data_IF_647507960088
#
_entry.id   IF_647507960088
#
_cell.length_a   1.000
_cell.length_b   1.000
_cell.length_c   1.000
_cell.angle_alpha   90.00
_cell.angle_beta   90.00
_cell.angle_gamma   90.00
#
_symmetry.space_group_name_H-M   'P 1'
#
loop_
_entity.id
_entity.type
_entity.pdbx_description
1 polymer ?
#
# COMPACT_ATOMS: atom_id res chain seq x y z
N UNK A 1 27.45 -39.93 -2.92
CA UNK A 1 27.06 -39.39 -2.09
C UNK A 1 27.62 -37.47 -2.31
N UNK A 2 26.54 -36.39 -2.00
CA UNK A 2 27.18 -34.82 -2.65
C UNK A 2 27.26 -34.72 -1.04
N UNK A 3 28.28 -33.76 -0.82
CA UNK A 3 28.04 -32.83 0.59
C UNK A 3 27.60 -31.97 0.42
N UNK A 4 26.66 -31.49 1.46
CA UNK A 4 25.63 -30.09 2.03
C UNK A 4 27.11 -29.05 2.04
N UNK A 5 26.58 -28.22 0.99
CA UNK A 5 27.67 -27.16 1.01
C UNK A 5 27.33 -25.63 1.12
N UNK A 6 25.89 -25.50 1.59
CA UNK A 6 25.07 -24.95 2.47
C UNK A 6 24.27 -25.18 3.07
N UNK A 7 23.55 -24.73 3.51
CA UNK A 7 21.59 -24.62 4.56
C UNK A 7 21.45 -23.52 4.81
N UNK A 8 20.04 -22.76 4.68
CA UNK A 8 19.89 -21.39 5.13
C UNK A 8 19.81 -21.48 6.82
N UNK A 9 20.44 -20.82 7.58
CA UNK A 9 20.01 -21.32 9.25
C UNK A 9 18.47 -20.51 9.52
N UNK A 10 17.82 -20.78 10.42
CA UNK A 10 16.59 -20.08 11.10
C UNK A 10 17.55 -18.92 11.49
N UNK A 11 17.01 -18.11 11.15
CA UNK A 11 17.19 -16.49 11.63
C UNK A 11 15.72 -16.32 12.83
N UNK A 12 16.23 -16.23 13.96
CA UNK A 12 14.99 -15.72 14.87
C UNK A 12 15.05 -14.09 14.88
N UNK A 13 14.54 -13.44 14.31
CA UNK A 13 13.84 -12.45 13.94
C UNK A 13 14.04 -11.55 15.32
N UNK A 14 14.61 -10.17 15.85
CA UNK A 14 14.19 -9.85 16.85
C UNK A 14 12.32 -8.79 16.36
N UNK A 15 11.53 -9.23 17.23
CA UNK A 15 10.43 -7.76 17.09
C UNK A 15 10.88 -6.44 17.26
N UNK A 16 11.02 -5.97 16.08
CA UNK A 16 11.18 -4.30 16.25
C UNK A 16 9.70 -3.58 16.25
N UNK A 17 8.79 -3.51 16.25
CA UNK A 17 7.65 -2.61 16.50
C UNK A 17 6.39 -3.79 17.51
N UNK A 18 5.84 -3.12 18.44
CA UNK A 18 4.68 -3.29 19.00
C UNK A 18 3.70 -3.97 17.98
N UNK A 19 2.81 -5.13 18.53
CA UNK A 19 1.80 -5.95 17.99
C UNK A 19 0.60 -4.43 17.20
N UNK A 20 0.18 -3.82 18.17
CA UNK A 20 -0.63 -2.96 17.83
C UNK A 20 -0.35 -2.00 16.98
N UNK A 21 1.24 -1.41 16.84
CA UNK A 21 1.52 -0.38 15.87
C UNK A 21 1.71 -0.99 14.30
N UNK A 22 1.60 -2.18 14.29
CA UNK A 22 1.59 -3.13 12.85
C UNK A 22 0.54 -3.08 12.66
N UNK A 23 -0.50 -3.48 13.45
CA UNK A 23 -2.05 -3.60 13.32
C UNK A 23 -2.59 -1.85 12.76
N UNK A 24 -1.71 -1.19 13.37
CA UNK A 24 -2.61 0.22 13.06
C UNK A 24 -1.90 0.66 11.48
N UNK A 25 -0.81 0.62 11.19
CA UNK A 25 0.05 0.42 10.00
C UNK A 25 -0.96 -0.50 8.68
N UNK A 26 -0.88 -1.40 9.47
CA UNK A 26 -1.61 -2.53 8.37
C UNK A 26 -3.29 -1.67 7.89
N UNK A 27 -3.91 -1.32 8.92
CA UNK A 27 -5.27 -0.84 8.98
C UNK A 27 -4.79 0.70 7.54
N UNK A 28 -4.10 1.62 8.01
CA UNK A 28 -3.63 2.40 7.26
C UNK A 28 -3.05 2.18 5.64
N UNK A 29 -2.73 1.53 5.63
CA UNK A 29 -2.12 0.70 4.38
C UNK A 29 -2.91 0.22 3.63
N UNK A 30 -3.80 -0.68 4.26
CA UNK A 30 -5.35 -1.38 3.83
C UNK A 30 -6.26 -0.30 2.96
N UNK A 31 -5.99 0.85 3.62
CA UNK A 31 -6.92 2.14 2.75
C UNK A 31 -6.54 2.91 1.79
N UNK A 32 -4.99 2.63 1.50
CA UNK A 32 -4.23 2.86 0.32
C UNK A 32 -5.36 2.09 -0.71
N UNK A 33 -5.24 0.65 -0.80
CA UNK A 33 -5.53 -0.32 -1.65
C UNK A 33 -7.31 0.42 -1.78
N UNK A 34 -7.80 -0.42 -0.71
CA UNK A 34 -9.64 -0.08 -0.36
C UNK A 34 -9.79 1.47 -0.61
N UNK A 35 -9.46 2.40 -0.79
CA UNK A 35 -9.87 3.34 -0.87
C UNK A 35 -9.15 4.87 -1.64
N UNK A 36 -7.85 4.26 -1.74
CA UNK A 36 -7.05 5.61 -2.12
C UNK A 36 -5.65 5.46 -3.27
N UNK A 37 -5.17 5.48 -3.19
CA UNK A 37 -3.95 5.46 -4.49
C UNK A 37 -3.70 4.23 -5.21
N UNK A 38 -3.89 3.21 -4.48
CA UNK A 38 -3.37 2.29 -4.59
C UNK A 38 -4.42 0.89 -5.26
N UNK A 39 -5.28 1.55 -5.70
CA UNK A 39 -6.67 0.43 -5.75
C UNK A 39 -6.67 -0.16 -6.80
N UNK A 40 -5.78 -0.47 -7.53
CA UNK A 40 -5.06 -0.92 -8.54
C UNK A 40 -4.90 -3.04 -8.03
N UNK A 41 -4.30 -2.66 -6.90
CA UNK A 41 -3.74 -3.77 -6.47
C UNK A 41 -4.63 -4.35 -5.43
N UNK A 42 -6.01 -4.40 -5.35
CA UNK A 42 -6.61 -5.09 -4.77
C UNK A 42 -7.18 -6.44 -5.78
N UNK A 43 -6.73 -7.56 -4.78
CA UNK A 43 -7.06 -8.76 -4.86
C UNK A 43 -8.60 -9.20 -4.64
N UNK A 44 -9.62 -9.60 -4.66
CA UNK A 44 -11.12 -10.23 -4.32
C UNK A 44 -10.42 -11.71 -3.25
N UNK A 45 -10.70 -11.27 -2.04
CA UNK A 45 -11.03 -12.58 -0.66
C UNK A 45 -9.85 -12.11 0.10
N UNK A 46 -8.66 -11.65 -0.33
CA UNK A 46 -7.39 -11.03 0.17
C UNK A 46 -7.58 -9.51 0.60
N UNK A 47 -7.12 -9.80 2.49
CA UNK A 47 -6.85 -8.30 2.63
C UNK A 47 -5.82 -7.86 2.62
N UNK A 48 -5.40 -6.56 1.38
CA UNK A 48 -3.92 -6.08 0.53
C UNK A 48 -3.24 -4.95 1.52
N UNK A 49 -2.45 -4.54 2.04
CA UNK A 49 -1.71 -3.31 2.39
C UNK A 49 -0.73 -2.97 1.60
N UNK A 50 -0.68 -2.14 1.30
CA UNK A 50 0.54 -1.55 0.39
C UNK A 50 0.57 0.31 0.12
N UNK A 51 1.32 0.73 -0.70
CA UNK A 51 1.71 1.74 -0.56
C UNK A 51 2.27 2.41 -2.20
N UNK A 52 2.02 3.18 -2.62
CA UNK A 52 2.16 3.83 -4.08
C UNK A 52 3.91 4.84 -3.93
N UNK A 53 4.29 5.00 -4.70
CA UNK A 53 5.42 5.69 -4.89
C UNK A 53 5.58 6.16 -6.39
N UNK A 54 5.81 7.53 -6.55
CA UNK A 54 6.14 8.11 -7.96
C UNK A 54 7.58 9.29 -7.56
N UNK A 55 8.28 9.04 -8.35
CA UNK A 55 9.32 9.89 -8.33
C UNK A 55 8.83 11.30 -9.44
N UNK A 56 9.71 12.24 -9.27
CA UNK A 56 9.45 13.33 -9.90
C UNK A 56 9.62 13.31 -11.66
N UNK A 57 8.93 14.06 -12.02
CA UNK A 57 9.00 14.34 -14.06
C UNK A 57 8.50 12.57 -14.19
N UNK A 58 7.62 11.70 -13.60
CA UNK A 58 7.28 10.42 -13.40
C UNK A 58 8.09 9.43 -14.14
N UNK A 59 9.72 9.73 -13.40
CA UNK A 59 10.41 8.56 -13.78
C UNK A 59 10.55 7.16 -13.51
N UNK A 60 10.00 7.29 -12.47
CA UNK A 60 9.53 6.18 -11.73
C UNK A 60 8.48 5.92 -10.65
N UNK A 61 7.59 5.09 -11.17
CA UNK A 61 6.42 3.92 -10.66
C UNK A 61 7.11 3.39 -9.54
N UNK A 62 6.29 2.93 -7.98
CA UNK A 62 6.34 1.91 -7.51
C UNK A 62 5.24 1.38 -6.67
N UNK A 63 5.50 -0.09 -6.23
CA UNK A 63 4.21 0.08 -5.57
C UNK A 63 4.71 -1.44 -4.83
N UNK A 64 4.86 -1.50 -3.83
CA UNK A 64 5.09 -1.95 -2.30
C UNK A 64 3.71 -2.69 -1.78
N UNK A 65 3.68 -3.59 -1.76
CA UNK A 65 2.20 -4.31 -0.68
C UNK A 65 2.66 -5.88 -0.67
N UNK A 66 1.74 -5.74 0.76
CA UNK A 66 1.65 -7.93 1.26
C UNK A 66 0.59 -7.56 1.30
N UNK A 67 0.14 -9.37 1.64
CA UNK A 67 -1.25 -9.95 2.22
C UNK A 67 -0.39 -10.17 3.53
N UNK A 68 -1.02 -11.25 4.42
CA UNK A 68 -0.70 -11.87 5.58
C UNK A 68 0.43 -13.45 5.44
N UNK A 69 0.20 -13.69 3.70
CA UNK A 69 1.46 -14.48 3.11
C UNK A 69 2.64 -14.35 2.73
N UNK A 70 2.12 -12.94 1.84
CA UNK A 70 4.00 -12.62 0.85
C UNK A 70 3.58 -10.97 1.19
N UNK A 71 5.15 -10.70 0.83
CA UNK A 71 5.90 -8.87 0.50
C UNK A 71 6.03 -8.98 -1.13
N UNK A 72 5.64 -7.90 -1.54
CA UNK A 72 6.33 -7.56 -2.91
C UNK A 72 6.55 -6.20 -3.35
N UNK A 73 7.21 -5.79 -4.35
CA UNK A 73 7.68 -4.47 -4.54
C UNK A 73 7.38 -4.82 -6.67
N UNK A 74 6.69 -3.59 -6.50
CA UNK A 74 7.16 -3.93 -8.86
C UNK A 74 7.66 -1.89 -8.68
N UNK A 75 8.44 -2.50 -9.39
CA UNK A 75 9.05 -0.68 -10.27
C UNK A 75 8.31 -1.09 -11.36
N UNK A 76 8.44 0.06 -12.27
CA UNK A 76 8.29 0.55 -13.41
C UNK A 76 9.17 1.56 -14.02
N UNK A 77 9.74 1.71 -14.70
CA UNK A 77 10.77 2.96 -15.20
C UNK A 77 11.40 3.04 -16.52
N UNK A 78 12.30 3.91 -17.05
CA UNK A 78 13.22 3.75 -17.96
C UNK A 78 14.37 3.23 -17.57
N UNK A 79 15.13 2.65 -18.20
CA UNK A 79 16.37 2.12 -18.16
C UNK A 79 17.74 3.90 -18.19
N UNK A 80 17.09 4.62 -18.67
CA UNK A 80 17.59 5.55 -19.43
C UNK A 80 17.58 7.07 -18.57
N UNK A 81 16.73 6.80 -17.63
CA UNK A 81 16.46 7.57 -16.56
C UNK A 81 15.23 8.76 -17.20
N UNK A 82 14.80 8.39 -18.68
CA UNK A 82 13.72 9.60 -19.21
C UNK A 82 12.68 9.26 -18.54
N UNK A 83 11.90 10.84 -18.38
CA UNK A 83 10.28 10.96 -18.25
C UNK A 83 9.41 9.45 -18.58
N UNK A 84 8.77 8.93 -17.96
CA UNK A 84 7.65 7.82 -18.59
C UNK A 84 6.35 8.85 -19.25
N UNK A 85 5.14 7.89 -19.66
CA UNK A 85 4.16 8.59 -20.26
C UNK A 85 3.17 9.15 -18.72
N UNK A 86 3.66 9.99 -17.77
CA UNK A 86 2.93 10.17 -16.50
C UNK A 86 2.56 9.29 -15.87
N UNK A 87 3.04 7.80 -16.20
CA UNK A 87 2.84 6.84 -14.89
C UNK A 87 2.90 6.99 -13.59
N UNK A 88 1.98 6.40 -12.98
CA UNK A 88 1.98 6.68 -11.54
C UNK A 88 2.26 5.60 -10.96
N UNK A 89 2.36 4.88 -10.04
CA UNK A 89 2.61 4.00 -8.99
C UNK A 89 1.25 3.05 -8.75
N UNK A 90 0.48 4.03 -8.72
CA UNK A 90 -1.42 3.42 -8.33
C UNK A 90 -1.88 2.97 -9.85
N UNK A 91 -1.48 2.95 -10.41
CA UNK A 91 -1.77 2.51 -12.23
C UNK A 91 -0.78 1.40 -12.15
N UNK A 92 0.27 1.04 -13.19
CA UNK A 92 0.95 0.06 -13.76
C UNK A 92 1.44 -0.61 -12.84
N UNK A 93 2.43 -0.31 -12.13
CA UNK A 93 2.85 -0.82 -10.77
C UNK A 93 2.11 -1.52 -9.74
N UNK A 94 1.05 -0.96 -9.18
CA UNK A 94 -0.11 -1.68 -8.29
C UNK A 94 -0.60 -2.61 -9.75
N UNK A 95 -0.83 -2.41 -10.94
CA UNK A 95 -1.75 -3.69 -11.35
C UNK A 95 -0.85 -4.79 -11.59
N UNK A 96 0.67 -4.68 -12.18
CA UNK A 96 1.61 -5.46 -12.29
C UNK A 96 1.79 -6.29 -10.43
N UNK A 97 1.42 -5.36 -9.95
CA UNK A 97 1.52 -6.24 -8.48
C UNK A 97 0.72 -7.27 -8.11
N UNK A 98 -0.51 -6.58 -7.80
CA UNK A 98 -1.88 -7.79 -8.30
C UNK A 98 -1.36 -9.29 -8.98
N UNK A 99 -1.37 -8.58 -10.23
CA UNK A 99 -1.39 -9.97 -11.64
C UNK A 99 -0.51 -10.60 -10.58
N UNK A 100 0.76 -10.62 -10.76
CA UNK A 100 1.98 -11.55 -9.94
C UNK A 100 1.69 -12.20 -8.77
N UNK A 101 0.80 -11.64 -7.78
CA UNK A 101 -0.17 -12.29 -5.84
C UNK A 101 -0.55 -12.74 -6.45
N UNK A 102 -1.93 -12.60 -7.61
CA UNK A 102 -2.58 -13.39 -7.88
C UNK A 102 -2.26 -15.02 -8.32
N UNK A 103 -1.02 -14.79 -9.16
CA UNK A 103 0.08 -16.29 -9.05
C UNK A 103 0.48 -16.53 -7.93
N UNK A 104 1.19 -16.19 -7.43
CA UNK A 104 1.82 -16.15 -6.09
C UNK A 104 0.55 -16.80 -4.99
N UNK A 105 -0.81 -16.45 -4.80
CA UNK A 105 -0.95 -16.78 -3.79
C UNK A 105 -2.63 -17.84 -4.05
N UNK A 106 -2.19 -18.43 -5.68
CA UNK A 106 -2.99 -19.71 -6.14
C UNK A 106 -2.81 -20.94 -5.49
N UNK A 107 -4.40 -21.44 -5.34
CA UNK A 107 -4.43 -22.07 -4.01
C UNK A 107 -3.89 -22.31 -2.25
N UNK A 108 -3.78 -21.21 -2.03
CA UNK A 108 -3.54 -20.63 -0.99
C UNK A 108 -4.91 -19.84 -0.24
N UNK A 109 -5.51 -20.43 0.99
CA UNK A 109 -6.83 -19.79 1.40
C UNK A 109 -6.32 -18.38 1.90
N UNK A 110 -7.46 -17.34 1.78
CA UNK A 110 -6.75 -16.58 2.73
C UNK A 110 -7.21 -16.49 3.91
N UNK A 111 -6.36 -15.55 4.72
CA UNK A 111 -6.23 -15.16 5.83
C UNK A 111 -5.53 -14.20 6.10
N UNK A 112 -6.44 -13.68 6.94
CA UNK A 112 -7.13 -11.87 7.57
C UNK A 112 -5.55 -11.43 8.23
N UNK A 113 -5.15 -10.36 7.54
CA UNK A 113 -4.19 -9.26 7.65
C UNK A 113 -4.48 -8.31 8.94
N UNK A 114 -4.01 -8.57 9.95
CA UNK A 114 -4.33 -7.91 11.67
C UNK A 114 -4.09 -6.65 11.23
N UNK A 115 -5.69 -6.02 11.74
CA UNK A 115 -5.63 -4.77 11.64
C UNK A 115 -6.37 -4.23 10.20
N UNK A 116 -6.56 -5.12 9.09
CA UNK A 116 -6.43 -4.25 8.01
C UNK A 116 -8.47 -4.17 8.20
N UNK A 117 -9.12 -4.91 8.99
CA UNK A 117 -10.42 -4.37 8.83
C UNK A 117 -10.77 -3.58 9.85
N UNK A 118 -10.05 -3.04 11.18
CA UNK A 118 -10.09 -1.66 11.83
C UNK A 118 -10.20 -0.31 10.42
N UNK A 119 -9.10 -0.83 9.18
CA UNK A 119 -9.60 0.54 8.58
C UNK A 119 -11.20 1.16 8.13
N UNK A 120 -11.82 -0.47 7.95
CA UNK A 120 -13.04 -0.28 7.70
C UNK A 120 -14.22 0.08 9.06
N UNK A 121 -13.47 -0.36 9.99
CA UNK A 121 -14.33 0.17 11.17
C UNK A 121 -14.34 1.47 11.84
N UNK A 122 -13.16 1.91 11.47
CA UNK A 122 -12.89 3.32 11.38
C UNK A 122 -13.63 4.39 10.44
N UNK A 123 -14.16 4.02 9.56
CA UNK A 123 -15.24 4.38 8.64
C UNK A 123 -16.46 4.48 9.15
N UNK A 124 -16.59 4.04 10.61
CA UNK A 124 -18.15 4.09 11.35
C UNK A 124 -18.33 6.08 11.12
N UNK A 125 -19.99 5.45 11.07
CA UNK A 125 -20.88 7.17 10.62
C UNK A 125 -19.78 8.03 11.18
N UNK A 126 -19.46 7.94 12.31
CA UNK A 126 -18.30 8.99 13.38
C UNK A 126 -17.45 9.60 13.30
N UNK A 127 -16.56 8.70 12.46
CA UNK A 127 -15.19 8.75 11.86
C UNK A 127 -15.16 9.24 10.60
N UNK A 128 -16.07 8.78 9.84
CA UNK A 128 -16.51 9.61 8.63
C UNK A 128 -16.76 11.26 8.53
N UNK A 129 -17.64 11.58 9.37
CA UNK A 129 -18.34 12.59 9.91
C UNK A 129 -16.59 13.51 10.32
N UNK A 130 -15.71 12.88 11.21
CA UNK A 130 -14.95 13.66 11.74
C UNK A 130 -13.70 14.04 10.49
N UNK A 131 -13.65 12.89 9.37
CA UNK A 131 -12.97 13.25 8.12
C UNK A 131 -13.63 14.30 7.14
N UNK A 132 -15.15 14.04 6.63
CA UNK A 132 -15.17 15.22 6.77
C UNK A 132 -15.24 16.69 7.17
N UNK A 133 -15.56 16.87 8.39
CA UNK A 133 -15.07 18.02 9.19
C UNK A 133 -13.80 18.17 8.66
N UNK A 134 -12.70 17.53 8.99
CA UNK A 134 -11.10 18.24 8.71
C UNK A 134 -11.23 18.47 7.08
N UNK A 135 -11.79 17.73 6.35
CA UNK A 135 -12.09 17.95 4.70
C UNK A 135 -12.32 19.28 4.24
N UNK A 136 -13.59 19.81 5.17
CA UNK A 136 -14.32 21.34 5.06
C UNK A 136 -13.79 22.31 5.59
N UNK A 137 -12.84 21.65 6.72
CA UNK A 137 -12.02 22.99 7.17
C UNK A 137 -10.53 22.89 6.35
N UNK A 138 -9.75 22.28 5.74
CA UNK A 138 -8.68 22.05 4.87
C UNK A 138 -9.19 23.05 3.60
N UNK A 139 -10.31 23.02 3.04
CA UNK A 139 -10.54 23.47 2.31
C UNK A 139 -11.04 25.11 2.35
N UNK A 140 -12.00 25.27 3.16
CA UNK A 140 -12.28 26.90 3.80
C UNK A 140 -10.74 26.97 4.00
N UNK A 141 -10.17 26.76 4.60
CA UNK A 141 -8.27 27.39 5.32
C UNK A 141 -8.00 27.97 3.55
N UNK A 142 -7.58 27.08 2.57
CA UNK A 142 -7.48 26.46 1.15
C UNK A 142 -7.81 27.91 0.27
N UNK A 143 -9.00 28.35 0.74
CA UNK A 143 -10.43 29.49 0.17
C UNK A 143 -10.13 30.46 0.92
N UNK A 144 -9.52 30.64 1.76
CA UNK A 144 -9.05 31.89 2.41
C UNK A 144 -7.74 32.24 2.38
N UNK A 145 -6.41 31.85 2.17
CA UNK A 145 -5.31 31.99 1.37
C UNK A 145 -5.85 32.22 0.20
N UNK A 146 -6.52 31.50 -1.06
CA UNK A 146 -6.57 32.05 -2.08
C UNK A 146 -7.57 33.96 -2.10
N UNK A 147 -7.98 34.53 -1.13
CA UNK A 147 -8.63 35.38 -0.71
C UNK A 147 -7.41 36.63 -0.12
N UNK A 148 -6.00 36.21 0.61
CA UNK A 148 -5.57 37.32 1.39
C UNK A 148 -3.87 37.70 0.45
N UNK A 149 -4.21 37.00 -0.92
CA UNK A 149 -2.59 37.30 -1.74
C UNK A 149 -3.07 38.60 -3.05
N UNK A 150 -3.78 39.86 -2.76
CA UNK A 150 -4.10 40.69 -3.62
C UNK A 150 -3.61 41.99 -2.88
#
# INVERSE_FOLDING_TARGET
KGDLLYSNPTVTSPRIYPENLAADMNSMLSRVVVSGTGGAARIPGWDVAGKTGTSQEWRDAWFLGYTTRFVGGVWVGNDDDKPMAKITGGEMSARIWADMMKVALKDIPPEALPGAKQAEEYLSSEAQERLNFYRRLASAFSSVEARGGG
#
